data_IF_590021168786
#
_entry.id   IF_590021168786
#
_cell.length_a   1.000
_cell.length_b   1.000
_cell.length_c   1.000
_cell.angle_alpha   90.00
_cell.angle_beta   90.00
_cell.angle_gamma   90.00
#
_symmetry.space_group_name_H-M   'P 1'
#
loop_
_entity.id
_entity.type
_entity.pdbx_description
1 polymer ?
#
# COMPACT_ATOMS: atom_id res chain seq x y z
N UNK A 1 -19.05 -2.71 -7.52
CA UNK A 1 -18.05 -2.27 -8.55
C UNK A 1 -17.59 -1.70 -9.32
N UNK A 2 -17.47 -1.20 -10.18
CA UNK A 2 -16.96 0.19 -11.42
C UNK A 2 -16.23 -0.05 -12.37
N UNK A 3 -16.35 -0.38 -13.56
CA UNK A 3 -15.66 -0.26 -14.82
C UNK A 3 -15.29 1.14 -15.52
N UNK A 4 -14.08 1.52 -15.95
CA UNK A 4 -14.01 2.91 -16.19
C UNK A 4 -15.51 3.91 -16.20
N UNK A 5 -15.55 4.08 -14.71
CA UNK A 5 -16.55 4.77 -14.05
C UNK A 5 -17.93 4.28 -14.16
N UNK A 6 -18.51 3.43 -14.82
CA UNK A 6 -19.85 2.40 -14.96
C UNK A 6 -19.98 1.65 -13.79
N UNK A 7 -21.07 2.06 -13.46
CA UNK A 7 -21.78 0.35 -12.25
C UNK A 7 -21.56 -0.62 -13.26
N UNK A 8 -21.07 -1.88 -12.87
CA UNK A 8 -20.94 -3.11 -12.92
C UNK A 8 -22.40 -3.46 -12.47
N UNK A 9 -23.13 -3.92 -12.97
CA UNK A 9 -24.24 -5.01 -12.88
C UNK A 9 -23.99 -6.35 -12.61
N UNK A 10 -24.62 -7.13 -12.05
CA UNK A 10 -24.61 -8.39 -11.18
C UNK A 10 -24.15 -9.35 -12.52
N UNK A 11 -24.87 -8.82 -13.41
CA UNK A 11 -24.76 -10.00 -15.01
C UNK A 11 -23.14 -9.63 -15.54
N UNK A 12 -22.65 -8.33 -15.04
CA UNK A 12 -21.59 -7.78 -15.83
C UNK A 12 -20.09 -8.46 -15.15
N UNK A 13 -19.72 -9.90 -15.67
CA UNK A 13 -18.25 -10.39 -15.24
C UNK A 13 -17.49 -9.92 -16.21
N UNK A 14 -16.04 -9.94 -15.71
CA UNK A 14 -15.14 -9.62 -16.36
C UNK A 14 -14.78 -10.56 -17.21
N UNK A 15 -14.74 -10.98 -18.15
CA UNK A 15 -13.94 -12.23 -18.99
C UNK A 15 -12.78 -12.72 -18.58
N UNK A 16 -12.75 -13.69 -18.02
CA UNK A 16 -11.73 -14.94 -17.37
C UNK A 16 -10.95 -15.08 -18.37
N UNK A 17 -11.09 -14.73 -19.98
CA UNK A 17 -9.89 -14.08 -20.33
C UNK A 17 -8.99 -12.91 -20.22
N UNK A 18 -9.51 -12.23 -19.12
CA UNK A 18 -8.71 -10.83 -19.07
C UNK A 18 -7.26 -11.36 -18.47
N UNK A 19 -6.62 -10.19 -19.04
CA UNK A 19 -4.70 -10.18 -18.85
C UNK A 19 -4.73 -9.88 -17.18
N UNK A 20 -5.27 -9.54 -16.86
CA UNK A 20 -4.84 -9.21 -15.30
C UNK A 20 -5.41 -10.45 -14.49
N UNK A 21 -6.21 -11.22 -15.01
CA UNK A 21 -6.47 -12.54 -13.88
C UNK A 21 -5.71 -13.76 -14.57
N UNK A 22 -5.48 -13.78 -15.80
CA UNK A 22 -4.32 -14.90 -16.41
C UNK A 22 -3.16 -14.35 -16.56
N UNK A 23 -2.26 -13.43 -16.43
CA UNK A 23 -0.77 -13.23 -16.54
C UNK A 23 -0.70 -12.23 -14.85
N UNK A 24 -1.31 -11.58 -14.38
CA UNK A 24 -1.17 -10.73 -13.30
C UNK A 24 -1.30 -9.58 -13.72
N UNK A 25 -1.46 -9.33 -15.00
CA UNK A 25 -0.94 -7.59 -15.65
C UNK A 25 -1.74 -6.62 -15.30
N UNK A 26 -1.88 -6.29 -13.98
CA UNK A 26 -2.52 -4.80 -13.43
C UNK A 26 -1.48 -4.27 -12.78
N UNK A 27 -1.84 -3.41 -11.98
CA UNK A 27 -1.37 -2.18 -11.13
C UNK A 27 -2.48 -2.44 -10.04
N UNK A 28 -2.23 -1.97 -8.62
CA UNK A 28 -3.70 -1.97 -7.89
C UNK A 28 -3.03 -0.39 -7.00
N UNK A 29 -3.99 0.50 -6.34
CA UNK A 29 -3.34 1.53 -5.81
C UNK A 29 -4.55 1.97 -5.38
N UNK A 30 -4.60 2.94 -3.71
CA UNK A 30 -5.15 2.92 -2.95
C UNK A 30 -5.68 4.30 -2.90
N UNK A 31 -7.01 4.96 -3.24
CA UNK A 31 -7.59 6.37 -2.97
C UNK A 31 -7.92 6.48 -1.72
N UNK A 32 -7.93 7.34 -1.07
CA UNK A 32 -8.48 7.54 0.57
C UNK A 32 -9.45 8.87 0.29
N UNK A 33 -10.52 8.42 1.39
CA UNK A 33 -11.37 9.25 1.56
C UNK A 33 -11.49 9.66 3.40
N UNK A 34 -12.52 10.75 3.49
CA UNK A 34 -12.09 11.42 5.35
C UNK A 34 -13.64 11.91 5.33
N UNK A 35 -14.59 11.75 5.72
CA UNK A 35 -15.91 12.90 5.35
C UNK A 35 -16.28 13.46 4.25
N UNK A 36 -15.91 12.09 3.50
CA UNK A 36 -17.03 12.22 2.20
C UNK A 36 -16.29 12.83 1.25
N UNK A 37 -14.64 13.06 1.10
CA UNK A 37 -13.76 14.21 0.76
C UNK A 37 -13.05 13.55 0.04
N UNK A 38 -12.08 12.99 -0.77
CA UNK A 38 -10.95 12.13 -1.36
C UNK A 38 -9.73 13.18 -0.61
N UNK A 39 -8.79 12.29 0.05
CA UNK A 39 -7.78 12.90 0.10
C UNK A 39 -6.55 12.45 0.00
N UNK A 40 -5.17 13.07 -0.21
CA UNK A 40 -4.33 12.69 -0.67
C UNK A 40 -4.42 12.32 -2.36
N UNK A 41 -5.22 12.70 -2.87
CA UNK A 41 -5.51 12.19 -4.01
C UNK A 41 -4.32 12.61 -5.03
N UNK A 42 -3.81 13.87 -5.25
CA UNK A 42 -2.40 14.29 -5.96
C UNK A 42 -1.28 12.75 -6.24
N UNK A 43 -0.90 12.51 -4.85
CA UNK A 43 0.33 11.58 -4.64
C UNK A 43 -0.34 10.58 -4.91
N UNK A 44 -1.41 9.75 -4.82
CA UNK A 44 -1.96 8.62 -5.10
C UNK A 44 -2.01 8.75 -6.56
N UNK A 45 -2.87 9.84 -7.60
CA UNK A 45 -2.53 9.61 -8.44
C UNK A 45 -1.36 9.70 -9.37
N UNK A 46 -0.22 10.34 -8.82
CA UNK A 46 0.69 10.19 -9.35
C UNK A 46 1.22 8.89 -8.94
N UNK A 47 1.45 8.86 -7.96
CA UNK A 47 1.62 6.43 -7.52
C UNK A 47 0.79 5.76 -9.13
N UNK A 48 -0.40 6.31 -9.20
CA UNK A 48 -0.84 5.58 -10.29
C UNK A 48 -0.23 5.36 -11.36
N UNK A 49 -0.21 6.60 -11.69
CA UNK A 49 0.20 7.04 -13.61
C UNK A 49 2.01 6.20 -13.27
N UNK A 50 3.15 6.61 -12.43
CA UNK A 50 4.19 6.26 -11.75
C UNK A 50 3.88 4.54 -12.60
N UNK A 51 3.10 3.62 -11.41
CA UNK A 51 2.88 2.30 -11.55
C UNK A 51 2.51 1.54 -12.63
N UNK A 52 1.43 2.38 -14.04
CA UNK A 52 1.22 1.84 -15.12
C UNK A 52 2.43 2.56 -15.68
N UNK A 53 2.98 3.88 -15.89
CA UNK A 53 4.36 3.50 -16.72
C UNK A 53 5.43 2.50 -16.38
N UNK A 54 5.63 1.86 -15.47
CA UNK A 54 6.85 1.13 -14.87
C UNK A 54 6.09 -0.28 -15.19
N UNK A 55 5.05 -0.47 -15.44
CA UNK A 55 4.46 -1.73 -16.41
C UNK A 55 4.16 -1.36 -17.86
N UNK A 56 4.79 -0.49 -18.54
CA UNK A 56 4.26 0.11 -19.63
C UNK A 56 3.23 0.18 -20.47
N UNK A 57 2.44 0.00 -19.41
CA UNK A 57 0.84 0.86 -19.90
C UNK A 57 0.52 1.85 -21.04
N UNK A 58 0.23 1.68 -21.92
CA UNK A 58 -0.88 2.81 -22.83
C UNK A 58 -1.57 3.49 -21.79
N UNK A 59 -0.95 4.43 -21.09
CA UNK A 59 -2.29 5.43 -20.61
C UNK A 59 -3.01 6.46 -21.70
N UNK A 60 -4.37 6.13 -20.52
CA UNK A 60 -5.19 7.17 -21.84
C UNK A 60 -4.86 8.26 -21.65
N UNK A 61 -4.61 9.62 -22.25
CA UNK A 61 -4.94 11.08 -22.34
C UNK A 61 -6.04 11.56 -21.04
N UNK A 62 -6.68 10.87 -21.13
CA UNK A 62 -8.08 11.45 -20.08
C UNK A 62 -7.70 11.18 -18.78
N UNK A 63 -7.18 10.14 -18.21
CA UNK A 63 -6.64 9.54 -16.96
C UNK A 63 -5.81 10.90 -16.34
N UNK A 64 -6.65 11.68 -16.23
CA UNK A 64 -6.27 12.92 -15.38
C UNK A 64 -6.42 13.05 -14.09
N UNK A 65 -5.71 14.25 -13.02
CA UNK A 65 -5.92 14.10 -12.01
C UNK A 65 -7.21 14.05 -11.53
N UNK A 66 -8.55 15.48 -12.33
CA UNK A 66 -9.42 16.10 -12.41
C UNK A 66 -10.28 14.71 -12.80
N UNK A 67 -10.29 13.86 -13.69
CA UNK A 67 -11.16 12.98 -13.85
C UNK A 67 -10.99 11.41 -12.88
N UNK A 68 -9.84 11.67 -12.02
CA UNK A 68 -10.15 10.60 -10.98
C UNK A 68 -11.02 11.06 -9.91
N UNK A 69 -10.56 12.24 -9.64
CA UNK A 69 -11.22 12.82 -8.50
C UNK A 69 -12.82 13.26 -8.68
N UNK A 70 -12.98 13.28 -9.59
CA UNK A 70 -14.73 14.07 -10.18
C UNK A 70 -15.23 12.79 -10.02
N UNK A 71 -14.76 11.56 -10.39
CA UNK A 71 -15.76 10.24 -10.29
C UNK A 71 -15.89 9.48 -9.01
N UNK A 72 -14.55 9.67 -8.50
CA UNK A 72 -14.70 9.44 -7.21
C UNK A 72 -15.46 10.17 -5.71
N UNK A 73 -15.28 11.31 -6.40
CA UNK A 73 -16.17 12.27 -5.08
C UNK A 73 -17.34 11.62 -5.64
N UNK A 74 -18.11 12.17 -6.62
CA UNK A 74 -19.30 11.76 -7.29
C UNK A 74 -19.85 10.39 -6.50
N UNK A 75 -19.30 9.08 -6.75
CA UNK A 75 -19.42 8.15 -6.37
C UNK A 75 -19.57 7.62 -4.58
N UNK A 76 -18.55 8.26 -4.11
CA UNK A 76 -18.51 8.58 -2.35
C UNK A 76 -19.64 9.19 -1.93
N UNK A 77 -20.36 10.23 -2.50
CA UNK A 77 -21.84 10.97 -1.91
C UNK A 77 -22.41 10.10 -1.73
N UNK A 78 -22.77 9.09 -2.27
CA UNK A 78 -23.81 8.16 -2.73
C UNK A 78 -23.41 6.97 -1.40
N UNK A 79 -22.40 6.60 -0.93
CA UNK A 79 -21.88 5.57 0.27
C UNK A 79 -22.90 5.93 1.52
N UNK A 80 -22.62 4.66 2.35
CA UNK A 80 -23.82 4.74 3.69
C UNK A 80 -22.50 5.36 4.80
N UNK A 81 -21.48 5.43 4.19
CA UNK A 81 -20.31 5.59 5.40
C UNK A 81 -19.20 6.88 5.03
N UNK A 82 -18.70 7.47 5.33
CA UNK A 82 -18.03 8.67 5.63
C UNK A 82 -16.31 8.59 5.26
N UNK A 83 -16.13 7.39 5.39
CA UNK A 83 -14.89 6.94 5.48
C UNK A 83 -14.53 5.76 5.09
N UNK A 84 -13.04 5.47 4.73
CA UNK A 84 -12.56 4.30 3.65
C UNK A 84 -11.49 4.63 2.46
N UNK A 85 -11.58 3.76 1.52
CA UNK A 85 -10.49 3.89 0.85
C UNK A 85 -11.09 3.47 -0.82
N UNK A 86 -10.51 3.82 -2.02
CA UNK A 86 -11.39 3.31 -3.19
C UNK A 86 -9.75 2.40 -3.49
N UNK A 87 -10.29 0.89 -3.68
CA UNK A 87 -9.43 0.02 -4.63
C UNK A 87 -9.54 0.16 -6.05
N UNK A 88 -8.51 0.97 -6.98
CA UNK A 88 -8.34 0.72 -7.87
C UNK A 88 -7.26 -0.15 -8.88
N UNK A 89 -7.53 -0.90 -9.82
CA UNK A 89 -7.45 -1.88 -10.30
C UNK A 89 -7.24 -1.27 -11.78
N UNK A 90 -5.96 -1.06 -12.30
CA UNK A 90 -5.66 -0.56 -13.51
C UNK A 90 -5.19 -1.98 -14.56
N UNK A 91 -5.40 -2.31 -15.92
CA UNK A 91 -5.20 -3.54 -16.35
C UNK A 91 -5.20 -3.42 -18.00
N UNK A 92 -4.34 -4.15 -19.05
CA UNK A 92 -4.68 -3.82 -20.18
C UNK A 92 -6.09 -4.55 -20.52
N UNK A 93 -6.74 -3.70 -21.74
CA UNK A 93 -7.63 -4.34 -22.50
C UNK A 93 -7.74 -5.59 -22.85
N UNK A 94 -8.42 -6.34 -23.10
CA UNK A 94 -8.96 -7.93 -23.45
C UNK A 94 -8.61 -7.58 -24.87
N UNK A 95 -7.68 -7.59 -25.74
CA UNK A 95 -7.56 -7.83 -27.48
C UNK A 95 -7.55 -8.99 -27.69
N UNK A 96 -7.84 -9.65 -29.01
CA UNK A 96 -7.63 -10.70 -29.96
C UNK A 96 -5.73 -11.20 -29.66
N UNK A 97 -5.23 -9.76 -30.27
CA UNK A 97 -3.79 -9.60 -30.14
C UNK A 97 -2.81 -8.49 -29.19
N UNK A 98 -2.12 -9.23 -28.52
CA UNK A 98 -1.52 -8.46 -27.68
C UNK A 98 -0.46 -7.50 -28.26
N UNK A 99 -0.62 -5.92 -27.98
CA UNK A 99 0.03 -4.57 -28.02
C UNK A 99 0.66 -3.92 -27.20
N UNK A 100 1.73 -3.27 -27.33
CA UNK A 100 2.05 -2.10 -26.42
C UNK A 100 1.14 -0.99 -26.86
N UNK A 101 0.42 -0.91 -27.58
CA UNK A 101 -0.71 0.17 -28.02
C UNK A 101 -2.04 -0.52 -27.16
N UNK A 102 -2.56 -1.64 -26.79
CA UNK A 102 -3.31 -1.52 -26.07
C UNK A 102 -3.92 -0.36 -24.96
N UNK A 103 -5.11 -0.35 -24.75
CA UNK A 103 -5.67 0.71 -23.97
C UNK A 103 -5.62 0.39 -22.80
N UNK A 104 -5.76 0.87 -21.55
CA UNK A 104 -5.35 0.49 -20.26
C UNK A 104 -7.30 0.71 -19.59
N UNK A 105 -7.81 0.14 -18.99
CA UNK A 105 -9.19 0.47 -18.44
C UNK A 105 -8.25 0.06 -16.90
N UNK A 106 -9.65 0.55 -16.16
CA UNK A 106 -9.03 0.39 -14.65
C UNK A 106 -11.32 0.03 -14.04
N UNK A 107 -10.97 -0.71 -13.09
CA UNK A 107 -12.01 -1.31 -12.31
C UNK A 107 -12.00 -0.64 -10.94
N UNK A 108 -12.85 -0.39 -9.83
CA UNK A 108 -12.52 0.26 -8.75
C UNK A 108 -14.32 -0.52 -7.82
N UNK A 109 -13.56 -0.44 -6.57
CA UNK A 109 -14.44 -0.54 -5.24
C UNK A 109 -14.29 0.48 -4.11
N UNK A 110 -15.34 0.59 -3.68
CA UNK A 110 -15.28 1.36 -2.46
C UNK A 110 -15.35 0.33 -1.08
N UNK A 111 -14.13 0.72 0.02
CA UNK A 111 -14.52 -0.39 1.10
C UNK A 111 -14.75 0.72 2.17
N UNK A 112 -15.36 0.57 3.09
CA UNK A 112 -15.56 1.65 4.09
C UNK A 112 -14.32 0.79 5.10
N UNK A 113 -13.64 1.73 5.92
CA UNK A 113 -12.23 1.34 6.95
C UNK A 113 -12.41 2.90 7.67
N UNK A 114 -13.42 2.85 9.12
CA UNK A 114 -12.90 4.50 9.94
C UNK A 114 -11.73 4.32 10.57
N UNK A 115 -10.92 3.15 10.55
CA UNK A 115 -9.56 3.30 11.66
C UNK A 115 -8.38 3.22 10.29
N UNK A 116 -8.70 3.40 8.92
CA UNK A 116 -7.67 4.03 8.26
C UNK A 116 -5.94 4.67 8.60
N UNK A 117 -6.74 5.79 9.13
CA UNK A 117 -6.03 7.00 9.92
C UNK A 117 -5.41 7.08 11.28
N UNK A 118 -5.66 5.45 11.80
CA UNK A 118 -5.43 5.74 12.94
C UNK A 118 -4.34 4.02 13.14
N UNK A 119 -4.00 3.67 14.58
CA UNK A 119 -3.67 2.69 14.39
C UNK A 119 -4.51 1.78 14.75
N UNK A 120 -4.81 1.11 14.02
CA UNK A 120 -5.50 -0.38 13.84
C UNK A 120 -5.84 -1.01 15.42
N UNK A 121 -4.76 -1.84 15.22
CA UNK A 121 -4.41 -2.92 16.46
C UNK A 121 -2.93 -3.21 16.65
N UNK A 122 -2.63 -3.94 17.41
CA UNK A 122 -1.51 -4.32 17.24
C UNK A 122 -1.25 -5.92 16.91
N UNK A 123 -0.03 -5.95 16.32
CA UNK A 123 0.19 -7.22 15.15
C UNK A 123 1.47 -7.91 15.85
N UNK A 124 1.52 -9.17 15.57
CA UNK A 124 2.59 -9.81 15.64
C UNK A 124 3.27 -10.29 14.61
N UNK A 125 4.83 -10.22 14.34
CA UNK A 125 5.39 -10.75 13.15
C UNK A 125 6.58 -11.42 13.23
N UNK A 126 6.40 -12.25 12.07
CA UNK A 126 7.96 -12.85 12.42
C UNK A 126 8.82 -12.78 10.93
N UNK A 127 10.03 -13.49 10.95
CA UNK A 127 10.78 -13.47 9.67
C UNK A 127 10.58 -14.41 8.94
N UNK A 128 10.13 -14.73 8.04
CA UNK A 128 9.98 -15.43 6.73
C UNK A 128 11.25 -16.08 5.90
N UNK A 129 11.81 -17.22 5.90
CA UNK A 129 13.21 -17.39 5.50
C UNK A 129 13.25 -18.09 4.23
N UNK A 130 12.37 -18.62 3.75
CA UNK A 130 11.77 -19.48 2.96
C UNK A 130 11.83 -18.76 1.15
N UNK A 131 11.39 -18.20 1.29
CA UNK A 131 11.45 -16.65 0.25
C UNK A 131 12.19 -15.42 0.56
N UNK A 132 12.31 -14.69 -0.75
CA UNK A 132 12.50 -13.21 -0.57
C UNK A 132 11.89 -12.38 -1.94
N UNK A 133 11.45 -11.70 -1.77
CA UNK A 133 11.47 -10.82 -2.33
C UNK A 133 12.28 -9.85 -3.29
N UNK A 134 12.10 -9.80 -4.49
CA UNK A 134 12.99 -8.82 -5.39
C UNK A 134 13.13 -7.22 -5.21
N UNK A 135 14.15 -6.76 -6.28
CA UNK A 135 14.61 -5.46 -6.00
C UNK A 135 14.77 -4.38 -6.83
N UNK A 136 14.10 -5.21 -7.80
CA UNK A 136 13.95 -3.94 -8.83
C UNK A 136 12.57 -3.42 -9.35
N UNK A 137 12.79 -2.57 -10.22
CA UNK A 137 11.82 -1.87 -10.77
C UNK A 137 10.11 -1.84 -10.09
N UNK A 138 9.66 -3.58 -10.59
CA UNK A 138 8.24 -3.69 -10.68
C UNK A 138 8.00 -3.72 -8.74
N UNK A 139 9.39 -4.20 -8.01
CA UNK A 139 9.16 -4.73 -6.46
C UNK A 139 8.08 -3.21 -5.67
N UNK A 140 8.32 -1.84 -5.82
CA UNK A 140 8.12 -0.74 -5.04
C UNK A 140 6.31 -0.55 -6.27
N UNK A 141 6.14 -1.23 -6.27
CA UNK A 141 4.48 -1.18 -6.88
C UNK A 141 3.55 -2.34 -6.44
N UNK A 142 2.33 -1.98 -6.41
CA UNK A 142 1.29 -3.60 -5.75
C UNK A 142 0.58 -4.27 -7.57
N UNK A 143 1.71 -5.03 -7.85
CA UNK A 143 1.61 -5.63 -8.71
C UNK A 143 1.04 -7.33 -8.59
N UNK A 144 1.13 -8.28 -9.02
CA UNK A 144 1.13 -9.60 -9.20
C UNK A 144 2.68 -10.31 -8.28
N UNK A 145 2.25 -10.70 -6.96
CA UNK A 145 3.61 -10.77 -6.44
C UNK A 145 3.36 -12.04 -5.92
N UNK A 146 3.76 -13.19 -6.13
CA UNK A 146 3.30 -14.78 -5.43
C UNK A 146 4.32 -14.82 -4.42
N UNK A 147 5.12 -13.75 -4.30
CA UNK A 147 5.90 -14.09 -3.04
C UNK A 147 4.75 -13.54 -1.37
N UNK A 148 3.94 -12.67 -1.70
CA UNK A 148 3.38 -12.22 -1.21
C UNK A 148 1.94 -13.63 -0.86
N UNK A 149 1.83 -14.23 -1.75
CA UNK A 149 0.43 -14.90 -1.66
C UNK A 149 1.29 -16.29 -0.73
N UNK A 150 2.28 -16.68 -0.89
CA UNK A 150 2.67 -17.60 -0.09
C UNK A 150 3.36 -17.15 1.41
N UNK A 151 3.78 -15.70 1.66
CA UNK A 151 3.98 -15.41 2.85
C UNK A 151 2.71 -14.94 3.55
N UNK A 152 1.43 -14.96 3.27
CA UNK A 152 0.35 -15.03 3.49
C UNK A 152 -0.22 -16.14 3.93
N UNK A 153 -0.09 -17.13 3.21
CA UNK A 153 -0.30 -18.79 3.76
C UNK A 153 0.75 -19.03 4.78
N UNK A 154 1.93 -18.68 4.69
CA UNK A 154 2.76 -18.89 6.08
C UNK A 154 1.96 -18.42 7.42
N UNK A 155 2.27 -16.96 7.50
CA UNK A 155 1.05 -16.10 8.41
C UNK A 155 0.14 -16.85 9.08
N UNK A 156 -0.69 -17.52 8.19
CA UNK A 156 -1.98 -17.99 8.39
C UNK A 156 -1.05 -19.13 9.20
N UNK A 157 -0.74 -20.37 8.38
CA UNK A 157 -0.16 -21.39 9.61
C UNK A 157 0.58 -21.30 10.72
N UNK A 158 1.28 -20.34 10.93
CA UNK A 158 2.02 -19.79 12.09
C UNK A 158 1.47 -19.00 13.32
N UNK A 159 -0.29 -18.57 13.38
CA UNK A 159 -0.71 -17.53 13.70
C UNK A 159 -0.51 -16.13 14.04
N UNK A 160 0.49 -16.08 12.40
CA UNK A 160 0.63 -14.49 12.87
C UNK A 160 -0.46 -13.87 11.76
N UNK A 161 0.15 -12.27 12.35
CA UNK A 161 -0.76 -11.03 11.88
C UNK A 161 -0.32 -11.44 10.45
N UNK A 162 1.18 -10.46 10.36
CA UNK A 162 1.88 -10.64 9.25
C UNK A 162 3.27 -11.24 9.07
N UNK A 163 4.45 -10.82 8.00
CA UNK A 163 5.39 -11.90 8.24
C UNK A 163 6.28 -10.09 7.43
N UNK A 164 7.71 -10.40 8.01
CA UNK A 164 9.05 -9.58 7.42
C UNK A 164 9.06 -10.13 6.29
N UNK A 165 9.15 -10.04 5.30
CA UNK A 165 9.77 -9.74 3.85
C UNK A 165 11.53 -9.44 3.81
N UNK A 166 12.65 -10.74 3.68
CA UNK A 166 13.53 -10.19 3.24
C UNK A 166 13.93 -10.14 1.67
N UNK A 167 15.08 -9.21 1.33
CA UNK A 167 15.33 -9.36 -0.15
C UNK A 167 17.01 -10.40 -0.12
N UNK A 168 17.36 -10.31 -1.65
CA UNK A 168 18.27 -11.21 -1.64
C UNK A 168 19.26 -11.43 -0.85
N UNK A 169 19.64 -10.10 -0.37
CA UNK A 169 20.92 -9.78 0.16
C UNK A 169 20.53 -9.70 2.07
N UNK A 170 19.56 -10.88 2.53
CA UNK A 170 18.99 -10.61 3.58
C UNK A 170 18.53 -9.56 4.47
N UNK A 171 18.50 -8.18 3.69
CA UNK A 171 17.98 -6.99 4.34
C UNK A 171 16.53 -7.23 4.62
N UNK A 172 15.81 -6.49 5.19
CA UNK A 172 14.50 -6.28 5.40
C UNK A 172 13.94 -5.40 4.25
N UNK A 173 13.07 -5.85 3.40
CA UNK A 173 12.22 -5.36 2.65
C UNK A 173 10.99 -4.29 2.82
N UNK A 174 10.42 -5.30 3.17
CA UNK A 174 8.89 -4.50 3.74
C UNK A 174 8.09 -6.05 4.38
N UNK A 175 7.05 -5.45 4.52
CA UNK A 175 5.79 -6.53 5.24
C UNK A 175 5.02 -7.65 4.23
N UNK A 176 4.26 -8.31 4.34
CA UNK A 176 3.23 -8.85 3.25
C UNK A 176 2.58 -7.67 2.58
N UNK A 177 1.91 -6.58 3.50
CA UNK A 177 0.96 -5.75 3.20
C UNK A 177 1.49 -4.31 3.10
N UNK A 178 2.28 -4.08 3.81
CA UNK A 178 2.83 -2.36 3.80
C UNK A 178 4.79 -2.45 4.38
N UNK A 179 4.63 -0.92 4.65
CA UNK A 179 6.28 -0.85 5.05
C UNK A 179 6.00 -0.75 6.41
N UNK A 180 7.27 -1.07 7.04
CA UNK A 180 7.88 -1.08 8.31
C UNK A 180 8.90 0.27 8.66
N UNK A 181 8.70 1.07 9.73
CA UNK A 181 9.22 2.17 10.37
C UNK A 181 9.47 1.83 11.63
N UNK A 182 11.20 2.07 12.02
CA UNK A 182 11.94 1.34 13.16
C UNK A 182 12.36 3.07 14.09
N UNK A 183 11.24 3.25 14.99
CA UNK A 183 12.24 3.94 15.95
C UNK A 183 13.22 3.48 17.13
N UNK A 184 13.85 4.52 16.75
CA UNK A 184 15.55 4.64 17.63
C UNK A 184 15.78 5.36 18.21
N UNK A 185 15.79 6.16 18.92
CA UNK A 185 15.56 6.69 19.89
C UNK A 185 14.93 7.86 19.13
N UNK A 186 15.64 9.31 18.29
CA UNK A 186 14.59 10.19 18.02
C UNK A 186 14.89 9.90 16.47
N UNK A 187 15.08 9.03 15.80
CA UNK A 187 15.15 8.49 14.53
C UNK A 187 13.90 7.59 13.73
N UNK A 188 13.53 7.82 12.78
CA UNK A 188 12.69 6.64 12.21
C UNK A 188 13.58 6.52 11.17
N UNK A 189 13.69 5.05 10.97
CA UNK A 189 14.58 4.64 10.18
C UNK A 189 13.51 3.98 9.21
N UNK A 190 13.39 4.14 8.09
CA UNK A 190 12.78 3.47 6.87
C UNK A 190 13.16 2.27 5.79
N UNK A 191 13.45 1.33 5.81
CA UNK A 191 14.00 0.64 4.37
C UNK A 191 13.83 1.08 3.15
N UNK A 192 14.82 1.12 2.56
CA UNK A 192 14.82 1.82 1.25
C UNK A 192 14.14 1.08 -0.04
N UNK A 193 13.66 2.01 -0.59
CA UNK A 193 12.87 1.53 -1.63
C UNK A 193 13.91 0.46 -3.00
N UNK A 194 15.01 0.53 -2.82
CA UNK A 194 16.31 -0.07 -3.62
C UNK A 194 16.17 -1.68 -2.58
N UNK A 195 15.97 -1.37 -1.46
CA UNK A 195 15.63 -2.98 -1.26
C UNK A 195 14.46 -3.94 -0.88
N UNK A 196 13.29 -3.17 -1.83
CA UNK A 196 12.02 -3.64 -2.44
C UNK A 196 10.80 -3.38 -1.13
N UNK A 197 10.65 -1.74 -0.47
CA UNK A 197 9.96 -1.46 0.22
C UNK A 197 9.21 -0.78 -1.08
N UNK A 198 7.83 -0.86 -0.43
CA UNK A 198 6.44 0.06 -1.33
C UNK A 198 6.53 1.48 -1.64
N UNK A 199 6.08 2.17 -2.59
CA UNK A 199 5.71 3.48 -2.59
C UNK A 199 4.83 3.35 -2.05
N UNK A 200 4.39 3.87 -0.93
CA UNK A 200 2.91 4.22 -0.14
C UNK A 200 2.46 5.84 -0.28
N UNK A 201 2.04 6.07 -0.22
CA UNK A 201 1.61 7.93 -0.40
C UNK A 201 0.78 8.05 0.77
N UNK A 202 0.20 7.16 1.60
CA UNK A 202 -0.15 6.77 2.93
C UNK A 202 0.85 7.08 3.56
N UNK A 203 2.45 6.44 3.94
CA UNK A 203 3.41 6.34 4.62
C UNK A 203 4.31 7.56 3.95
N UNK A 204 4.35 8.05 3.52
CA UNK A 204 4.73 9.10 2.37
C UNK A 204 4.39 10.77 3.21
N UNK A 205 3.01 10.55 3.34
CA UNK A 205 2.24 11.65 3.94
C UNK A 205 2.50 11.79 5.47
N UNK A 206 2.69 10.61 6.14
CA UNK A 206 3.08 10.83 7.52
C UNK A 206 4.94 11.02 7.58
N UNK A 207 5.34 10.16 7.14
CA UNK A 207 7.18 10.42 7.05
C UNK A 207 6.97 12.62 6.94
N UNK A 208 6.11 12.59 5.62
CA UNK A 208 6.33 14.17 5.75
C UNK A 208 6.20 15.16 6.93
N UNK A 209 4.68 15.09 7.54
CA UNK A 209 4.40 15.47 8.50
C UNK A 209 5.47 15.61 9.41
N UNK A 210 5.77 13.97 9.80
CA UNK A 210 7.04 13.84 10.66
C UNK A 210 8.42 15.07 10.72
N UNK A 211 8.85 14.71 9.66
CA UNK A 211 9.73 15.60 9.48
C UNK A 211 9.59 17.39 9.32
N UNK A 212 8.40 17.97 8.98
CA UNK A 212 8.28 18.92 8.96
C UNK A 212 7.69 19.69 10.26
N UNK A 213 7.17 19.13 10.98
CA UNK A 213 6.88 19.18 12.68
C UNK A 213 8.42 18.48 13.58
N UNK A 214 9.36 18.20 13.00
CA UNK A 214 10.74 17.75 13.94
C UNK A 214 10.39 17.08 14.91
N UNK A 215 9.30 16.16 14.56
CA UNK A 215 8.69 14.98 16.02
C UNK A 215 10.18 13.83 15.96
N UNK A 216 10.62 13.56 14.48
CA UNK A 216 11.81 12.53 14.82
C UNK A 216 12.36 13.17 13.24
N UNK A 217 13.89 12.42 13.06
CA UNK A 217 14.32 12.49 11.88
C UNK A 217 14.41 11.28 11.03
N UNK A 218 14.18 11.66 9.84
CA UNK A 218 13.63 10.22 9.08
C UNK A 218 14.97 10.00 8.25
N UNK A 219 15.78 8.49 8.24
CA UNK A 219 16.77 7.85 7.64
C UNK A 219 15.89 6.63 6.59
N UNK A 220 16.63 6.64 5.54
CA UNK A 220 16.58 5.86 4.42
C UNK A 220 17.44 4.83 4.63
N UNK A 221 17.16 3.46 5.21
CA UNK A 221 18.36 2.57 5.35
C UNK A 221 18.24 1.03 4.85
N UNK A 222 19.39 0.34 4.94
CA UNK A 222 19.60 -0.63 4.26
C UNK A 222 19.63 -1.43 5.55
N UNK A 223 18.90 -2.33 5.97
CA UNK A 223 18.76 -2.97 7.62
C UNK A 223 18.52 -4.40 7.35
N UNK A 224 19.43 -5.48 8.67
CA UNK A 224 19.36 -6.60 8.45
C UNK A 224 18.24 -6.86 9.40
N UNK A 225 17.60 -8.01 9.21
CA UNK A 225 16.46 -8.79 10.22
C UNK A 225 17.37 -8.48 11.67
N UNK A 226 17.89 -8.71 11.76
CA UNK A 226 18.50 -8.60 13.23
C UNK A 226 18.94 -7.02 13.79
N UNK A 227 18.93 -6.46 12.80
CA UNK A 227 18.87 -4.74 13.77
C UNK A 227 17.53 -4.38 14.15
N UNK A 228 16.59 -4.73 13.37
CA UNK A 228 14.88 -4.63 14.18
C UNK A 228 14.47 -4.57 15.31
N UNK A 229 15.72 -5.67 15.86
CA UNK A 229 15.74 -6.07 17.47
C UNK A 229 16.18 -4.72 18.11
N UNK A 230 16.92 -3.73 17.80
CA UNK A 230 17.20 -2.27 18.41
C UNK A 230 16.12 -1.73 18.41
N UNK A 231 15.26 -1.59 18.13
CA UNK A 231 14.20 -0.13 17.35
C UNK A 231 13.43 -0.42 18.72
N UNK A 232 12.87 0.95 19.23
CA UNK A 232 12.23 0.70 20.98
C UNK A 232 10.83 0.82 20.18
N UNK A 233 10.34 1.21 18.80
CA UNK A 233 8.91 1.14 18.68
C UNK A 233 8.75 0.68 16.89
N UNK A 234 8.40 -0.42 17.19
CA UNK A 234 7.72 -0.54 15.30
C UNK A 234 6.26 -0.17 14.54
N UNK A 235 6.23 0.41 13.64
CA UNK A 235 5.17 0.93 13.02
C UNK A 235 4.96 0.09 11.79
N UNK A 236 4.05 -0.11 11.65
CA UNK A 236 3.71 -1.14 10.14
C UNK A 236 2.41 0.16 9.01
N UNK A 237 3.06 0.74 8.36
CA UNK A 237 1.80 1.62 7.13
C UNK A 237 1.58 0.48 5.91
N UNK A 238 0.51 0.02 5.41
CA UNK A 238 -0.51 -0.03 4.26
C UNK A 238 -1.11 0.37 3.84
N UNK A 239 -1.42 0.87 2.34
CA UNK A 239 -2.27 1.97 2.23
C UNK A 239 -3.48 0.68 1.28
N UNK A 240 -3.31 0.12 1.95
CA UNK A 240 -4.23 -1.15 2.10
C UNK A 240 -5.35 -1.56 3.20
N UNK A 241 -4.40 -1.59 4.08
CA UNK A 241 -4.99 -2.32 5.54
C UNK A 241 -5.52 -1.42 6.65
N UNK A 242 -4.16 -0.07 6.42
CA UNK A 242 -4.08 0.94 7.42
C UNK A 242 -2.91 0.63 8.24
N UNK A 243 -2.80 1.33 9.09
CA UNK A 243 -1.97 1.47 10.05
C UNK A 243 -1.26 0.49 11.07
N UNK A 244 -0.87 -0.03 11.98
CA UNK A 244 -0.53 -0.97 12.77
C UNK A 244 0.47 -0.88 13.68
N UNK A 245 0.47 -0.95 15.18
CA UNK A 245 1.26 -1.32 16.05
C UNK A 245 2.13 -2.47 15.85
N UNK A 246 3.14 -2.47 15.75
CA UNK A 246 4.08 -3.88 16.19
C UNK A 246 4.70 -4.20 17.21
N UNK A 247 3.26 -4.62 17.84
CA UNK A 247 3.52 -5.38 19.71
C UNK A 247 4.94 -6.13 19.75
N UNK A 248 5.64 -7.27 18.88
CA UNK A 248 5.87 -8.39 19.14
C UNK A 248 6.55 -8.96 17.30
N UNK A 249 8.30 -8.57 17.70
CA UNK A 249 9.18 -9.67 16.93
C UNK A 249 9.46 -10.73 17.58
N UNK A 250 9.27 -12.20 17.29
CA UNK A 250 9.67 -13.21 17.91
C UNK A 250 9.56 -13.52 19.36
N UNK A 251 10.49 -12.88 20.14
CA UNK A 251 10.30 -13.25 21.46
C UNK A 251 10.67 -11.58 21.84
N UNK A 252 11.23 -10.44 21.38
CA UNK A 252 10.72 -9.40 21.33
C UNK A 252 9.26 -8.40 21.54
N UNK A 253 9.04 -8.27 22.47
CA UNK A 253 8.28 -7.24 22.51
C UNK A 253 8.72 -4.96 22.47
N UNK A 254 7.48 -4.53 22.08
CA UNK A 254 7.60 -3.28 21.26
C UNK A 254 6.65 -2.14 22.04
N UNK A 255 6.67 -1.16 22.51
CA UNK A 255 5.42 -0.45 22.75
C UNK A 255 5.19 0.33 21.73
N UNK A 256 4.11 1.62 21.90
CA UNK A 256 4.00 1.97 20.97
C UNK A 256 3.53 3.64 20.59
N UNK A 257 3.85 4.06 22.20
CA UNK A 257 3.50 5.51 22.51
C UNK A 257 3.53 6.47 22.24
N UNK A 258 4.73 6.48 21.20
CA UNK A 258 5.67 7.71 20.37
C UNK A 258 4.53 7.67 19.16
N UNK A 259 5.10 6.44 18.26
CA UNK A 259 3.96 6.38 17.41
C UNK A 259 2.11 6.93 17.17
N UNK A 260 2.05 6.41 18.10
CA UNK A 260 0.62 6.66 18.46
C UNK A 260 0.55 7.99 18.45
N UNK A 261 0.91 8.74 19.57
CA UNK A 261 0.86 10.23 19.72
C UNK A 261 1.22 10.97 18.22
N UNK A 262 1.94 10.38 17.61
CA UNK A 262 2.96 11.24 16.10
C UNK A 262 1.38 10.76 15.12
N UNK A 263 0.74 9.70 15.08
CA UNK A 263 0.02 9.30 14.45
C UNK A 263 -1.67 10.34 14.45
N UNK A 264 -1.95 10.15 16.02
CA UNK A 264 -2.76 10.74 16.31
C UNK A 264 -3.06 12.68 15.27
N UNK A 265 -1.88 13.00 16.07
CA UNK A 265 -1.57 14.75 15.54
C UNK A 265 -1.64 14.85 14.03
N UNK A 266 -0.93 13.65 13.17
CA UNK A 266 -0.65 13.45 12.20
C UNK A 266 -2.59 13.58 11.34
N UNK A 267 -3.46 12.89 11.86
CA UNK A 267 -4.73 12.30 11.44
C UNK A 267 -5.73 13.26 11.67
N UNK A 268 -5.25 14.25 12.10
CA UNK A 268 -6.19 15.68 12.67
C UNK A 268 -5.95 16.79 11.53
N UNK A 269 -4.42 16.05 10.66
CA UNK A 269 -3.89 17.49 9.48
C UNK A 269 -4.70 17.07 8.35
N UNK A 270 -5.35 15.56 7.90
CA UNK A 270 -5.94 14.62 7.14
C UNK A 270 -7.53 15.88 6.82
N UNK A 271 -7.78 16.76 5.90
CA UNK A 271 -8.50 17.60 5.97
C UNK A 271 -9.38 17.32 4.49
#
# INVERSE_FOLDING_TARGET
MYLDGNLLSQEQSLAYANRAFMNGDAVKVYFFFKNKKVILAEDVYFFLMSSMRKMRMNIPLSFTLEFFTDIFSQAIQNLPFDNGYIKVLAFRKIEDTFSAKTPVHFVYEMVREDSLFQINKNIELDIIKEISVNTHILSNIHTHCPENIYAEIYAQENDLDDVILLNPSKRIARSIYGNLLFLEGNTIKVPKQTEGAYISPLMESFITYVHKNRLAEIEQVEMIAFESQKADEILMISDEKGIFSVNKIRNKEFPNSRFSEMIEKWNLTLV
#
